data_IF_172853366503
#
_entry.id   IF_172853366503
#
_cell.length_a   1.000
_cell.length_b   1.000
_cell.length_c   1.000
_cell.angle_alpha   90.00
_cell.angle_beta   90.00
_cell.angle_gamma   90.00
#
_symmetry.space_group_name_H-M   'P 1'
#
loop_
_entity.id
_entity.type
_entity.pdbx_description
1 polymer ?
#
# COMPACT_ATOMS: atom_id res chain seq x y z
N UNK A 1 15.15 16.50 -57.47
CA UNK A 1 14.67 16.47 -55.75
C UNK A 1 13.86 14.87 -55.18
N UNK A 2 14.65 14.83 -53.89
CA UNK A 2 14.16 13.31 -53.73
C UNK A 2 14.30 13.77 -52.13
N UNK A 3 13.42 13.59 -51.24
CA UNK A 3 13.35 13.15 -49.71
C UNK A 3 14.20 12.57 -49.13
N UNK A 4 14.67 12.61 -48.10
CA UNK A 4 14.41 11.90 -46.78
C UNK A 4 15.14 12.77 -45.45
N UNK A 5 14.88 13.72 -44.31
CA UNK A 5 15.58 13.65 -43.75
C UNK A 5 15.39 12.86 -41.97
N UNK A 6 16.25 11.74 -41.46
CA UNK A 6 16.29 11.51 -40.20
C UNK A 6 17.43 10.90 -40.25
N UNK A 7 18.54 11.39 -39.79
CA UNK A 7 19.91 10.86 -39.07
C UNK A 7 19.73 10.86 -37.71
N UNK A 8 19.05 9.65 -37.70
CA UNK A 8 18.89 8.67 -35.80
C UNK A 8 20.50 9.01 -35.33
N UNK A 9 21.28 9.04 -34.68
CA UNK A 9 22.26 9.19 -34.12
C UNK A 9 21.80 8.23 -32.98
N UNK A 10 23.44 6.89 -33.44
CA UNK A 10 23.35 5.56 -32.77
C UNK A 10 23.45 4.99 -32.00
N UNK A 11 22.28 4.34 -30.97
CA UNK A 11 22.20 4.48 -29.43
C UNK A 11 23.40 4.08 -29.09
N UNK A 12 24.94 3.57 -29.16
CA UNK A 12 25.52 2.66 -28.48
C UNK A 12 25.24 1.80 -27.17
N UNK A 13 23.92 0.78 -27.04
CA UNK A 13 23.62 0.03 -26.28
C UNK A 13 24.98 -0.99 -26.43
N UNK A 14 25.73 -1.12 -25.51
CA UNK A 14 27.06 -1.88 -24.83
C UNK A 14 26.07 -3.05 -24.27
N UNK A 15 25.15 -3.60 -24.97
CA UNK A 15 24.66 -5.24 -24.21
C UNK A 15 25.98 -6.41 -24.08
N UNK A 16 26.80 -6.22 -23.16
CA UNK A 16 27.61 -7.07 -23.20
C UNK A 16 26.58 -8.25 -21.73
N UNK A 17 26.03 -9.35 -22.57
CA UNK A 17 25.49 -10.28 -21.72
C UNK A 17 26.86 -11.12 -21.28
N UNK A 18 26.80 -11.78 -20.54
CA UNK A 18 27.59 -12.97 -19.91
C UNK A 18 26.77 -13.40 -18.70
N UNK A 19 26.56 -14.60 -18.95
CA UNK A 19 26.05 -15.84 -18.59
C UNK A 19 26.49 -16.36 -16.86
N UNK A 20 25.45 -16.96 -16.18
CA UNK A 20 25.74 -17.60 -15.41
C UNK A 20 26.40 -17.47 -14.21
N UNK A 21 25.38 -16.73 -12.94
CA UNK A 21 25.74 -17.16 -11.56
C UNK A 21 23.95 -17.26 -11.33
N UNK A 22 23.10 -18.58 -11.87
CA UNK A 22 21.74 -18.79 -11.62
C UNK A 22 22.20 -19.06 -10.14
N UNK A 23 21.67 -18.63 -9.25
CA UNK A 23 21.29 -18.80 -7.82
C UNK A 23 21.10 -18.16 -6.55
N UNK A 24 20.92 -16.86 -6.97
CA UNK A 24 20.80 -15.56 -5.87
C UNK A 24 20.16 -14.40 -6.75
N UNK A 25 19.00 -14.81 -7.68
CA UNK A 25 18.39 -13.71 -8.22
C UNK A 25 17.14 -13.26 -7.16
N UNK A 26 17.52 -12.46 -5.98
CA UNK A 26 16.84 -11.86 -5.47
C UNK A 26 16.41 -10.83 -6.03
N UNK A 27 15.25 -10.35 -6.44
CA UNK A 27 14.66 -9.47 -7.49
C UNK A 27 14.89 -7.91 -6.55
N UNK A 28 15.79 -7.69 -7.67
CA UNK A 28 16.46 -5.83 -6.32
C UNK A 28 15.02 -5.34 -6.27
N UNK A 29 14.88 -4.96 -4.68
CA UNK A 29 13.57 -4.02 -4.19
C UNK A 29 13.78 -2.98 -4.96
N UNK A 30 13.12 -2.80 -6.15
CA UNK A 30 13.18 -1.28 -7.05
C UNK A 30 11.95 -0.79 -6.69
N UNK A 31 11.59 -0.78 -5.04
CA UNK A 31 10.60 0.24 -4.62
C UNK A 31 11.39 1.41 -4.08
N UNK A 32 11.36 2.39 -4.27
CA UNK A 32 11.26 3.88 -3.73
C UNK A 32 11.50 3.44 -2.35
N UNK A 33 13.18 4.09 -2.00
CA UNK A 33 13.32 4.50 -0.31
C UNK A 33 12.61 5.40 0.42
N UNK A 34 12.59 6.41 -0.97
CA UNK A 34 11.73 7.71 -0.28
C UNK A 34 10.44 7.27 0.51
N UNK A 35 10.19 7.81 2.09
CA UNK A 35 8.90 7.25 2.60
C UNK A 35 7.78 7.89 1.78
N UNK A 36 6.42 7.23 2.13
CA UNK A 36 5.15 7.98 1.39
C UNK A 36 5.76 9.04 2.03
N UNK A 37 5.00 9.94 1.11
CA UNK A 37 4.25 11.15 1.22
C UNK A 37 3.26 11.42 2.27
N UNK A 38 2.76 12.72 3.01
CA UNK A 38 1.70 12.86 3.97
C UNK A 38 0.53 12.28 3.02
N UNK A 39 0.42 12.83 1.75
CA UNK A 39 -0.79 12.79 1.02
C UNK A 39 -0.93 11.14 0.66
N UNK A 40 0.09 10.11 0.66
CA UNK A 40 -0.01 9.15 0.04
C UNK A 40 -0.04 8.29 1.60
N UNK A 41 -0.15 8.90 2.78
CA UNK A 41 -0.29 8.40 3.82
C UNK A 41 -1.78 8.16 4.12
N UNK A 42 -2.18 9.67 3.96
CA UNK A 42 -3.76 9.82 3.85
C UNK A 42 -4.60 9.10 2.82
N UNK A 43 -4.10 8.95 1.46
CA UNK A 43 -4.65 7.71 0.72
C UNK A 43 -5.20 6.28 0.96
N UNK A 44 -4.18 5.89 1.76
CA UNK A 44 -3.40 4.83 2.56
C UNK A 44 -4.42 4.40 4.04
N UNK A 45 -4.87 5.74 4.37
CA UNK A 45 -6.14 5.33 5.42
C UNK A 45 -7.23 5.13 4.93
N UNK A 46 -7.86 6.08 3.99
CA UNK A 46 -9.12 6.18 3.28
C UNK A 46 -9.00 4.81 2.69
N UNK A 47 -7.57 4.23 1.74
CA UNK A 47 -8.16 3.11 1.41
C UNK A 47 -8.57 1.82 2.32
N UNK A 48 -8.19 2.29 3.75
CA UNK A 48 -8.02 0.55 4.53
C UNK A 48 -9.54 0.96 5.03
N UNK A 49 -10.04 2.38 5.20
CA UNK A 49 -11.33 2.15 5.52
C UNK A 49 -12.24 2.51 4.81
N UNK A 50 -12.17 2.51 3.73
CA UNK A 50 -12.90 1.57 2.25
C UNK A 50 -13.59 0.50 2.21
N UNK A 51 -11.92 -0.31 2.77
CA UNK A 51 -11.82 -1.84 2.51
C UNK A 51 -12.61 -2.43 3.29
N UNK A 52 -12.62 -2.53 4.76
CA UNK A 52 -13.13 -2.17 6.17
C UNK A 52 -14.47 -2.30 6.38
N UNK A 53 -15.18 -0.84 5.66
CA UNK A 53 -16.74 -0.62 5.45
C UNK A 53 -17.10 -2.09 4.99
N UNK A 54 -16.89 -2.28 3.33
CA UNK A 54 -17.44 -3.51 2.79
C UNK A 54 -16.78 -4.92 3.04
N UNK A 55 -16.06 -4.82 3.90
CA UNK A 55 -15.69 -5.76 4.30
C UNK A 55 -16.49 -6.64 6.12
N UNK A 56 -17.14 -5.35 6.67
CA UNK A 56 -17.63 -5.17 7.90
C UNK A 56 -19.05 -4.12 7.59
N UNK A 57 -20.38 -4.98 7.04
CA UNK A 57 -20.59 -3.44 6.60
C UNK A 57 -22.12 -3.33 7.61
N UNK A 58 -22.28 -4.12 8.59
CA UNK A 58 -22.71 -4.05 10.02
C UNK A 58 -22.12 -2.52 11.05
N UNK A 59 -21.03 -2.41 10.76
CA UNK A 59 -20.16 -2.21 11.53
C UNK A 59 -20.32 -0.85 11.74
N UNK A 60 -20.69 0.09 12.76
CA UNK A 60 -20.79 1.74 12.50
C UNK A 60 -19.49 2.26 12.11
N UNK A 61 -19.84 3.02 11.23
CA UNK A 61 -18.33 4.04 10.70
C UNK A 61 -17.70 4.65 12.07
N UNK A 62 -18.23 4.90 12.84
CA UNK A 62 -17.30 5.33 13.96
C UNK A 62 -16.30 4.59 14.23
N UNK A 63 -16.86 3.05 14.61
CA UNK A 63 -15.73 2.12 14.93
C UNK A 63 -15.29 1.47 13.93
N UNK A 64 -15.23 1.67 12.38
CA UNK A 64 -14.16 1.30 11.54
C UNK A 64 -13.13 2.23 11.65
N UNK A 65 -13.78 3.65 11.63
CA UNK A 65 -12.57 4.72 12.31
C UNK A 65 -11.68 4.74 12.85
N UNK A 66 -12.69 4.70 14.70
CA UNK A 66 -11.56 4.32 15.47
C UNK A 66 -10.86 2.57 15.44
N UNK A 67 -10.98 1.95 15.27
CA UNK A 67 -10.36 0.91 15.06
C UNK A 67 -9.36 0.88 13.66
N UNK A 68 -9.36 1.54 12.83
CA UNK A 68 -8.52 2.12 11.72
C UNK A 68 -7.33 2.99 12.30
N UNK A 69 -7.70 4.38 13.21
CA UNK A 69 -7.00 5.16 14.00
C UNK A 69 -6.02 4.57 14.58
N UNK A 70 -6.06 3.67 15.70
CA UNK A 70 -5.11 2.73 16.56
C UNK A 70 -4.74 1.87 15.70
N UNK A 71 -4.86 1.23 14.83
CA UNK A 71 -4.20 0.50 13.71
C UNK A 71 -2.99 1.05 13.03
N UNK A 72 -3.51 1.96 12.75
CA UNK A 72 -2.42 3.28 12.20
C UNK A 72 -1.42 3.56 13.28
N UNK A 73 -1.67 3.99 14.50
CA UNK A 73 -1.05 4.63 15.56
C UNK A 73 0.00 3.24 16.03
N UNK A 74 -0.73 2.23 15.78
CA UNK A 74 0.19 1.24 16.16
C UNK A 74 1.68 1.15 15.46
N UNK A 75 1.64 1.40 14.41
CA UNK A 75 2.64 1.21 13.40
C UNK A 75 3.16 2.77 12.90
N UNK A 76 3.30 4.08 13.53
CA UNK A 76 3.64 4.94 13.79
C UNK A 76 4.82 5.23 13.73
N UNK A 77 5.89 3.96 14.53
CA UNK A 77 6.99 4.18 14.84
C UNK A 77 7.72 3.60 13.61
N UNK A 78 6.84 2.95 12.74
CA UNK A 78 7.33 1.94 11.34
C UNK A 78 8.44 2.76 10.52
N UNK A 79 9.67 1.51 10.38
CA UNK A 79 10.66 2.36 9.50
C UNK A 79 10.67 2.01 8.06
N UNK A 80 9.59 1.36 7.49
CA UNK A 80 9.14 0.83 6.49
C UNK A 80 7.88 0.86 6.67
N UNK A 81 7.53 1.88 5.88
CA UNK A 81 5.93 2.57 6.27
C UNK A 81 5.44 2.47 4.59
N UNK A 82 5.78 1.56 3.25
CA UNK A 82 4.99 1.29 2.43
C UNK A 82 4.32 -0.03 2.96
N UNK A 83 4.01 -1.04 3.71
CA UNK A 83 3.39 -1.89 4.03
C UNK A 83 2.17 -1.38 5.30
N UNK A 84 2.58 -0.62 5.91
CA UNK A 84 1.88 0.59 6.76
C UNK A 84 0.29 -0.14 6.88
N UNK A 85 -0.12 0.49 5.84
CA UNK A 85 -1.80 0.02 5.38
C UNK A 85 -2.18 -1.27 5.35
N UNK A 86 -1.44 -1.83 4.46
CA UNK A 86 -1.77 -4.01 4.49
C UNK A 86 -1.63 -4.03 5.81
N UNK A 87 -0.58 -3.95 6.57
CA UNK A 87 -0.81 -4.22 8.30
C UNK A 87 -1.64 -3.66 9.26
N UNK A 88 -1.96 -2.68 8.94
CA UNK A 88 -2.82 -1.40 9.32
C UNK A 88 -4.76 -2.72 9.59
N UNK A 89 -4.53 -2.53 8.29
CA UNK A 89 -5.69 -3.10 7.84
C UNK A 89 -6.00 -4.90 8.19
N UNK A 90 -5.03 -5.58 8.07
CA UNK A 90 -5.09 -6.87 9.38
C UNK A 90 -5.08 -6.84 10.77
N UNK A 91 -4.52 -5.65 10.69
CA UNK A 91 -4.95 -5.29 12.48
C UNK A 91 -6.29 -5.04 12.97
N UNK A 92 -6.96 -3.92 11.83
CA UNK A 92 -8.31 -3.46 12.47
C UNK A 92 -8.80 -4.62 12.14
N UNK A 93 -9.17 -5.44 10.93
CA UNK A 93 -9.87 -6.70 10.98
C UNK A 93 -10.13 -7.45 11.56
N UNK A 94 -8.81 -7.74 12.57
CA UNK A 94 -9.19 -8.74 13.57
C UNK A 94 -9.30 -8.12 14.83
N UNK A 95 -9.48 -7.11 14.99
CA UNK A 95 -10.27 -6.17 16.40
C UNK A 95 -11.19 -6.02 16.54
N UNK A 96 -12.03 -6.26 15.16
CA UNK A 96 -13.34 -5.92 14.63
C UNK A 96 -14.18 -7.51 14.74
N UNK A 97 -13.28 -8.66 14.24
CA UNK A 97 -13.64 -9.68 14.08
C UNK A 97 -13.67 -10.19 15.55
N UNK A 98 -13.00 -9.81 16.48
CA UNK A 98 -12.40 -10.45 18.10
C UNK A 98 -13.19 -9.50 18.95
N UNK A 99 -13.46 -8.51 18.99
CA UNK A 99 -14.47 -7.24 19.57
C UNK A 99 -15.26 -6.55 18.42
N UNK A 100 -16.53 -7.50 17.81
CA UNK A 100 -18.19 -6.78 17.25
C UNK A 100 -18.01 -5.76 18.03
N UNK A 101 -18.43 -4.02 17.65
CA UNK A 101 -19.15 -3.18 17.92
C UNK A 101 -20.25 -3.53 18.49
N UNK A 102 -20.61 -3.51 19.54
CA UNK A 102 -22.38 -3.43 20.41
C UNK A 102 -23.32 -2.96 19.31
N UNK A 103 -24.34 -4.10 18.87
CA UNK A 103 -25.29 -2.69 18.23
C UNK A 103 -25.66 -1.65 19.25
N UNK A 104 -25.71 -0.45 18.58
CA UNK A 104 -26.61 0.76 19.39
C UNK A 104 -28.13 0.65 19.72
N UNK A 105 -27.76 0.14 20.65
CA UNK A 105 -29.52 0.15 21.30
C UNK A 105 -30.74 0.68 20.84
N UNK A 106 -31.31 0.34 19.81
CA UNK A 106 -31.84 1.07 19.21
C UNK A 106 -33.45 1.56 20.76
N UNK A 107 -33.00 2.68 19.98
CA UNK A 107 -34.41 3.36 21.08
C UNK A 107 -35.59 3.39 20.48
N UNK A 108 -36.82 2.31 20.88
CA UNK A 108 -37.91 2.10 20.28
C UNK A 108 -39.18 3.44 20.64
#
# INVERSE_FOLDING_TARGET
MAETPYGIKQLSLLVRQSAATERDRHCLDTRSTTGPTPAAERRGREDVQGRLARDFPDTPPAALAAATAEAFDFFSSARIRHYVPVLAFKRASRRLAQHPPEPEAGDG
#
